data_IF_271189472077
#
_entry.id   IF_271189472077
#
_cell.length_a   1.000
_cell.length_b   1.000
_cell.length_c   1.000
_cell.angle_alpha   90.00
_cell.angle_beta   90.00
_cell.angle_gamma   90.00
#
_symmetry.space_group_name_H-M   'P 1'
#
loop_
_entity.id
_entity.type
_entity.pdbx_description
1 polymer ?
#
# COMPACT_ATOMS: atom_id res chain seq x y z
N UNK A 1 -10.42 -14.98 -5.19
CA UNK A 1 -8.81 -14.85 -4.05
C UNK A 1 -9.26 -15.22 -2.73
N UNK A 2 -8.81 -15.76 -1.60
CA UNK A 2 -8.23 -15.85 -0.87
C UNK A 2 -7.50 -15.39 -0.38
N UNK A 3 -7.78 -14.22 0.54
CA UNK A 3 -6.80 -13.08 0.91
C UNK A 3 -6.71 -13.21 2.50
N UNK A 4 -5.88 -14.20 2.70
CA UNK A 4 -5.37 -14.40 4.62
C UNK A 4 -4.57 -13.47 4.63
N UNK A 5 -3.77 -12.36 4.15
CA UNK A 5 -3.56 -11.14 4.08
C UNK A 5 -2.11 -11.61 4.23
N UNK A 6 -1.11 -10.35 4.26
CA UNK A 6 0.66 -10.52 4.36
C UNK A 6 0.70 -10.16 2.96
N UNK A 7 2.14 -9.81 2.96
CA UNK A 7 2.70 -9.47 1.42
C UNK A 7 2.70 -10.61 0.30
N UNK A 8 2.48 -12.01 0.73
CA UNK A 8 2.67 -13.35 0.19
C UNK A 8 1.22 -12.68 -0.69
N UNK A 9 0.39 -12.54 -0.17
CA UNK A 9 -1.51 -12.52 -0.57
C UNK A 9 -1.18 -10.99 -1.37
N UNK A 10 -0.41 -10.27 -0.84
CA UNK A 10 -0.95 -8.39 -1.69
C UNK A 10 0.18 -8.67 -2.97
N UNK A 11 1.23 -9.39 -3.16
CA UNK A 11 1.85 -9.40 -4.50
C UNK A 11 1.63 -10.24 -5.26
N UNK A 12 -0.14 -11.14 -5.27
CA UNK A 12 -0.88 -11.65 -5.90
C UNK A 12 -1.61 -10.74 -6.54
N UNK A 13 -1.99 -10.14 -6.05
CA UNK A 13 -3.48 -9.17 -6.50
C UNK A 13 -2.93 -8.41 -7.75
N UNK A 14 -1.86 -7.87 -7.97
CA UNK A 14 -1.32 -7.46 -9.25
C UNK A 14 -1.40 -8.01 -10.28
N UNK A 15 -0.25 -9.84 -10.07
CA UNK A 15 -0.50 -10.30 -10.81
C UNK A 15 -1.92 -11.22 -11.13
N UNK A 16 -2.46 -11.22 -10.44
CA UNK A 16 -3.83 -11.69 -10.81
C UNK A 16 -5.09 -11.29 -11.89
N UNK A 17 -4.35 -9.71 -11.43
CA UNK A 17 -5.09 -8.21 -12.40
C UNK A 17 -4.48 -8.44 -13.60
N UNK A 18 -3.28 -8.69 -14.17
CA UNK A 18 -2.75 -9.02 -15.28
C UNK A 18 -3.24 -10.24 -16.20
N UNK A 19 -3.57 -11.55 -14.94
CA UNK A 19 -4.64 -12.49 -15.85
C UNK A 19 -5.82 -12.16 -16.30
N UNK A 20 -6.84 -11.72 -15.59
CA UNK A 20 -7.78 -11.21 -15.69
C UNK A 20 -8.12 -10.27 -16.38
N UNK A 21 -7.25 -9.30 -16.67
CA UNK A 21 -7.14 -8.35 -18.10
C UNK A 21 -6.96 -8.72 -19.49
N UNK A 22 -6.32 -10.15 -19.27
CA UNK A 22 -5.88 -11.02 -20.90
C UNK A 22 -7.46 -11.44 -20.98
N UNK A 23 -8.11 -10.93 -22.24
CA UNK A 23 -9.05 -11.97 -23.28
C UNK A 23 -8.88 -13.52 -23.78
N UNK A 24 -7.76 -13.55 -23.48
CA UNK A 24 -7.02 -15.03 -23.98
C UNK A 24 -6.84 -16.16 -23.24
N UNK A 25 -7.38 -17.14 -23.04
CA UNK A 25 -7.35 -18.58 -23.39
C UNK A 25 -7.03 -19.19 -21.92
N UNK A 26 -6.82 -18.94 -20.77
CA UNK A 26 -6.50 -18.95 -19.56
C UNK A 26 -7.72 -19.38 -18.84
N UNK A 27 -7.26 -20.77 -17.97
CA UNK A 27 -8.45 -20.72 -17.13
C UNK A 27 -8.85 -20.02 -16.13
N UNK A 28 -9.01 -18.26 -16.22
CA UNK A 28 -9.18 -17.48 -15.17
C UNK A 28 -10.09 -16.85 -16.12
N UNK A 29 -11.03 -16.22 -15.27
CA UNK A 29 -12.61 -15.45 -15.59
C UNK A 29 -11.87 -14.38 -16.05
N UNK A 30 -12.14 -13.56 -17.38
CA UNK A 30 -11.67 -12.04 -17.34
C UNK A 30 -12.99 -11.36 -16.33
N UNK A 31 -12.13 -10.44 -16.53
CA UNK A 31 -12.93 -9.23 -16.06
C UNK A 31 -14.33 -8.93 -16.45
N UNK A 32 -15.65 -8.95 -16.05
CA UNK A 32 -16.55 -9.14 -16.84
C UNK A 32 -17.04 -7.34 -18.05
N UNK A 33 -16.50 -6.40 -17.31
CA UNK A 33 -16.87 -5.20 -17.47
C UNK A 33 -15.36 -4.49 -16.99
N UNK A 34 -15.49 -3.60 -18.57
CA UNK A 34 -14.84 -2.88 -18.73
C UNK A 34 -15.06 -1.61 -19.60
N UNK A 35 -14.62 0.01 -19.12
CA UNK A 35 -13.96 0.19 -17.58
C UNK A 35 -14.29 0.27 -16.76
N UNK A 36 -13.73 -0.14 -15.69
CA UNK A 36 -14.18 -0.17 -14.33
C UNK A 36 -14.44 0.72 -13.64
N UNK A 37 -15.64 0.78 -12.84
CA UNK A 37 -15.84 1.77 -12.21
C UNK A 37 -15.23 2.64 -11.20
N UNK A 38 -14.95 1.78 -10.36
CA UNK A 38 -14.07 2.32 -8.69
C UNK A 38 -12.76 1.44 -8.86
N UNK A 39 -12.14 2.88 -8.45
CA UNK A 39 -10.29 2.40 -7.95
C UNK A 39 -10.25 1.35 -6.88
N UNK A 40 -9.17 0.50 -7.53
CA UNK A 40 -8.98 -0.82 -6.51
C UNK A 40 -7.76 -0.03 -5.87
N UNK A 41 -7.39 0.08 -4.21
CA UNK A 41 -6.13 0.68 -3.89
C UNK A 41 -6.20 0.09 -2.76
N UNK A 42 -4.51 -0.51 -2.68
CA UNK A 42 -3.84 -1.67 -2.25
C UNK A 42 -2.75 -0.09 -1.09
N UNK A 43 -3.39 -0.38 0.03
CA UNK A 43 -2.55 0.50 1.08
C UNK A 43 -1.29 -0.34 1.90
N UNK A 44 -0.17 -0.32 2.15
CA UNK A 44 0.98 -0.80 2.20
C UNK A 44 1.90 -0.03 3.27
N UNK A 45 2.73 -0.49 3.89
CA UNK A 45 3.48 -0.31 5.42
C UNK A 45 4.64 0.28 4.23
N UNK A 46 5.16 1.03 4.82
CA UNK A 46 6.74 1.47 3.94
C UNK A 46 7.96 0.46 4.85
N UNK A 47 7.73 -0.54 4.94
CA UNK A 47 8.85 -1.08 5.31
C UNK A 47 9.08 -2.45 4.04
N UNK A 48 10.20 -3.62 4.81
CA UNK A 48 10.67 -4.70 3.51
C UNK A 48 9.49 -5.36 3.42
N UNK A 49 7.98 -5.30 3.54
CA UNK A 49 6.68 -6.48 3.37
C UNK A 49 6.33 -5.03 1.95
N UNK A 50 6.68 -3.84 1.00
CA UNK A 50 6.70 -3.13 -0.08
C UNK A 50 7.36 -3.80 -0.97
N UNK A 51 8.67 -4.40 -0.55
CA UNK A 51 9.49 -4.60 -2.23
C UNK A 51 8.79 -5.88 -2.97
N UNK A 52 8.30 -6.61 -2.36
CA UNK A 52 7.84 -7.97 -3.24
C UNK A 52 6.36 -7.30 -3.93
N UNK A 53 5.78 -6.18 -3.35
CA UNK A 53 4.67 -5.91 -3.95
C UNK A 53 4.62 -5.32 -4.94
N UNK A 54 5.46 -4.25 -4.54
CA UNK A 54 6.37 -3.45 -5.63
C UNK A 54 7.00 -3.95 -7.06
N UNK A 55 7.55 -4.78 -6.75
CA UNK A 55 7.96 -5.89 -7.71
C UNK A 55 6.87 -6.10 -9.14
N UNK A 56 6.06 -6.87 -8.38
CA UNK A 56 4.95 -7.40 -9.15
C UNK A 56 4.12 -6.02 -9.75
N UNK A 57 3.82 -5.15 -9.13
CA UNK A 57 3.41 -3.69 -9.72
C UNK A 57 4.09 -3.59 -11.01
N UNK A 58 5.73 -2.99 -11.07
CA UNK A 58 6.53 -2.87 -12.09
C UNK A 58 6.45 -4.30 -13.21
N UNK A 59 6.05 -5.43 -12.72
CA UNK A 59 6.54 -6.40 -13.40
C UNK A 59 4.53 -6.47 -14.67
N UNK A 60 3.87 -6.25 -13.97
CA UNK A 60 2.38 -5.97 -14.78
C UNK A 60 2.33 -4.75 -15.43
N UNK A 61 3.04 -3.56 -14.73
CA UNK A 61 2.94 -2.41 -15.67
C UNK A 61 3.83 -2.60 -16.89
N UNK A 62 4.89 -3.25 -16.84
CA UNK A 62 5.93 -3.18 -17.79
C UNK A 62 5.16 -4.29 -19.10
N UNK A 63 4.60 -5.02 -18.43
CA UNK A 63 3.85 -5.93 -19.44
C UNK A 63 2.69 -5.86 -20.01
N UNK A 64 2.02 -4.55 -19.69
CA UNK A 64 0.53 -3.67 -20.19
C UNK A 64 1.69 -2.69 -21.30
N UNK A 65 2.46 -1.45 -20.81
CA UNK A 65 2.83 -0.78 -21.45
C UNK A 65 3.75 -1.72 -22.47
N UNK A 66 4.41 -2.32 -22.33
CA UNK A 66 5.39 -2.58 -23.71
C UNK A 66 4.51 -3.83 -25.11
N UNK A 67 3.46 -3.75 -24.13
CA UNK A 67 2.27 -4.38 -25.55
C UNK A 67 1.60 -3.68 -26.24
N UNK A 68 1.87 -2.10 -26.20
CA UNK A 68 1.10 -0.98 -26.59
C UNK A 68 1.57 -0.73 -27.65
N UNK A 69 3.17 -0.61 -28.22
CA UNK A 69 3.90 -0.07 -29.14
C UNK A 69 3.73 -0.68 -30.46
N UNK A 70 2.40 -0.49 -30.68
CA UNK A 70 1.88 -0.73 -31.95
C UNK A 70 0.20 0.29 -32.07
N UNK A 71 0.03 1.23 -31.33
CA UNK A 71 -0.95 2.27 -30.98
C UNK A 71 -0.71 3.51 -30.95
N UNK A 72 -1.09 4.62 -31.80
CA UNK A 72 -0.19 5.90 -31.72
C UNK A 72 -0.36 6.86 -30.33
N UNK A 73 0.19 7.86 -29.78
CA UNK A 73 0.31 7.80 -28.05
C UNK A 73 -0.99 8.52 -28.13
N UNK A 74 -1.69 8.49 -27.36
CA UNK A 74 -3.02 9.85 -26.47
C UNK A 74 -1.65 10.67 -25.96
N UNK A 75 -2.15 11.55 -26.83
CA UNK A 75 -1.37 12.91 -25.84
C UNK A 75 -2.11 13.85 -24.95
N UNK A 76 -2.27 13.18 -23.31
CA UNK A 76 -2.46 13.76 -22.02
C UNK A 76 -1.06 14.86 -21.60
N UNK A 77 -1.39 15.69 -21.03
CA UNK A 77 -0.11 16.52 -20.69
C UNK A 77 0.33 16.23 -19.16
N UNK A 78 0.68 15.04 -18.88
CA UNK A 78 1.33 14.92 -17.70
C UNK A 78 2.73 13.78 -17.89
N UNK A 79 3.71 13.98 -17.70
CA UNK A 79 5.09 13.42 -17.79
C UNK A 79 4.45 11.88 -17.16
N UNK A 80 3.67 10.74 -17.84
CA UNK A 80 4.08 9.51 -17.65
C UNK A 80 5.64 8.84 -18.11
N UNK A 81 6.31 9.53 -16.46
CA UNK A 81 7.42 9.06 -16.28
C UNK A 81 7.23 7.30 -16.65
N UNK A 82 8.05 6.78 -17.29
CA UNK A 82 8.24 5.27 -18.04
C UNK A 82 8.65 4.40 -17.20
N UNK A 83 8.94 4.63 -15.81
CA UNK A 83 8.99 3.45 -14.85
C UNK A 83 8.36 3.98 -13.61
N UNK A 84 7.62 2.86 -12.96
CA UNK A 84 6.74 2.76 -12.29
C UNK A 84 7.44 3.08 -10.90
N UNK A 85 8.13 4.20 -10.00
CA UNK A 85 9.03 4.33 -9.20
C UNK A 85 8.41 4.03 -7.72
N UNK A 86 7.70 2.54 -7.21
CA UNK A 86 7.35 1.99 -6.37
C UNK A 86 8.37 1.64 -4.76
N UNK A 87 9.37 2.77 -4.64
CA UNK A 87 10.32 2.12 -3.41
C UNK A 87 10.36 2.60 -1.98
N UNK A 88 10.86 2.48 -0.94
CA UNK A 88 10.74 3.11 0.09
C UNK A 88 10.95 4.86 0.58
N UNK A 89 11.97 5.04 -0.72
CA UNK A 89 12.52 6.28 -0.18
C UNK A 89 11.20 7.37 -1.40
N UNK A 90 10.48 6.93 -2.21
CA UNK A 90 9.69 7.55 -2.95
C UNK A 90 8.52 8.07 -2.57
N UNK A 91 7.93 9.11 -2.35
CA UNK A 91 7.17 10.26 -1.84
C UNK A 91 5.84 10.37 -2.65
N UNK A 92 5.35 9.72 -3.73
CA UNK A 92 4.64 9.76 -4.45
C UNK A 92 2.95 9.49 -3.70
N UNK A 93 1.76 10.25 -4.21
CA UNK A 93 0.61 10.14 -3.58
C UNK A 93 -0.06 9.05 -3.49
N UNK A 94 0.48 8.89 -5.13
CA UNK A 94 -0.01 7.28 -5.26
C UNK A 94 0.52 6.88 -6.36
N UNK A 95 0.55 5.13 -6.68
CA UNK A 95 1.44 4.94 -7.80
C UNK A 95 -0.28 3.58 -8.59
N UNK A 96 0.14 4.67 -10.15
CA UNK A 96 -1.52 3.71 -10.77
C UNK A 96 -0.39 2.60 -11.50
N UNK A 97 -1.03 1.48 -10.75
CA UNK A 97 -0.31 0.30 -11.25
C UNK A 97 -0.45 -0.05 -13.12
N UNK A 98 -2.10 -0.24 -13.14
CA UNK A 98 -2.88 -0.29 -14.56
C UNK A 98 -4.20 -0.10 -14.14
N UNK A 99 -5.01 0.30 -15.63
CA UNK A 99 -6.45 -0.02 -15.03
C UNK A 99 -7.13 0.98 -14.23
N UNK A 100 -7.76 0.28 -13.58
CA UNK A 100 -8.30 0.68 -11.87
C UNK A 100 -7.45 0.69 -10.47
N UNK A 101 -6.39 0.05 -11.06
CA UNK A 101 -5.35 -0.68 -9.87
C UNK A 101 -4.34 0.43 -9.39
N UNK A 102 -4.80 0.32 -7.76
CA UNK A 102 -3.59 1.56 -7.37
C UNK A 102 -2.79 1.07 -6.30
N UNK A 103 -1.63 1.60 -5.81
CA UNK A 103 -0.97 1.88 -4.72
C UNK A 103 -0.80 3.02 -3.65
N UNK A 104 -1.08 2.56 -2.56
CA UNK A 104 -1.06 3.90 -1.67
C UNK A 104 0.32 3.45 -0.69
N UNK A 105 1.47 3.94 -0.23
CA UNK A 105 2.05 3.92 0.65
C UNK A 105 1.49 4.63 2.20
N UNK A 106 2.08 4.16 3.54
CA UNK A 106 2.16 4.63 5.02
C UNK A 106 2.75 6.24 4.27
N UNK A 107 2.39 7.28 5.10
CA UNK A 107 2.91 8.38 4.88
C UNK A 107 4.80 8.17 5.65
N UNK A 108 5.16 8.56 4.72
CA UNK A 108 6.91 8.98 5.47
C UNK A 108 6.86 9.94 6.61
N UNK A 109 7.63 9.54 7.88
CA UNK A 109 7.94 10.47 8.95
C UNK A 109 8.71 11.25 8.88
N UNK A 110 9.64 10.86 8.19
CA UNK A 110 10.77 12.25 7.53
C UNK A 110 11.05 11.95 6.11
N UNK A 111 10.97 13.44 5.55
CA UNK A 111 11.66 13.46 4.36
C UNK A 111 12.55 12.79 3.72
N UNK A 112 12.67 11.79 2.82
CA UNK A 112 14.05 11.12 2.24
C UNK A 112 14.86 11.93 2.23
N UNK A 113 16.66 11.71 2.45
CA UNK A 113 17.47 12.28 2.03
C UNK A 113 18.29 11.19 1.37
N UNK A 114 19.76 12.16 0.46
CA UNK A 114 20.53 11.21 0.05
C UNK A 114 21.17 9.97 0.92
N UNK A 115 21.13 10.65 1.81
CA UNK A 115 22.12 9.79 3.05
C UNK A 115 21.00 9.59 3.52
N UNK A 116 19.71 9.27 4.24
CA UNK A 116 18.91 8.62 4.65
C UNK A 116 19.20 6.96 4.76
N UNK A 117 19.20 6.04 5.47
CA UNK A 117 19.31 4.40 5.11
C UNK A 117 17.88 4.11 5.42
N UNK A 118 17.73 3.11 4.41
CA UNK A 118 16.28 2.68 4.15
C UNK A 118 15.71 2.49 5.38
N UNK A 119 16.44 1.58 6.14
CA UNK A 119 15.55 1.32 7.52
C UNK A 119 15.01 2.82 8.25
N UNK A 120 15.76 3.87 8.31
CA UNK A 120 15.65 4.84 8.89
C UNK A 120 13.93 5.45 8.34
N UNK A 121 13.53 5.34 7.01
CA UNK A 121 12.48 5.32 6.54
C UNK A 121 10.95 4.71 6.49
N UNK A 122 11.32 3.37 7.86
CA UNK A 122 10.63 2.12 7.59
C UNK A 122 9.15 3.19 8.30
N UNK A 123 8.06 2.76 8.19
CA UNK A 123 6.69 3.30 8.76
C UNK A 123 5.35 2.54 8.71
N UNK A 124 4.91 2.22 9.84
CA UNK A 124 3.79 1.49 9.51
C UNK A 124 2.74 2.06 9.74
N UNK A 125 1.60 1.68 9.53
CA UNK A 125 0.38 2.27 10.15
C UNK A 125 0.08 2.58 11.47
N UNK A 126 0.82 1.63 12.45
CA UNK A 126 0.67 1.83 13.73
C UNK A 126 1.13 3.33 13.97
N UNK A 127 2.13 3.74 13.42
CA UNK A 127 2.86 5.08 13.43
C UNK A 127 1.69 6.06 13.23
N UNK A 128 1.00 6.31 12.37
CA UNK A 128 0.22 7.32 12.58
C UNK A 128 -0.89 7.30 14.15
N UNK A 129 -0.40 6.86 15.13
CA UNK A 129 -1.03 7.03 15.86
C UNK A 129 -0.03 7.84 16.71
N UNK A 130 -0.55 8.80 17.60
CA UNK A 130 -0.03 9.22 18.81
C UNK A 130 1.04 8.55 19.68
N UNK A 131 1.62 9.18 19.80
CA UNK A 131 2.92 8.28 20.85
C UNK A 131 2.69 7.64 22.31
N UNK A 132 2.02 8.32 22.57
CA UNK A 132 0.92 7.59 24.27
C UNK A 132 0.07 7.07 23.79
N UNK A 133 -0.38 6.42 22.93
CA UNK A 133 -1.49 5.41 22.68
C UNK A 133 -0.26 4.36 22.46
N UNK A 134 0.64 4.53 21.32
CA UNK A 134 1.90 3.64 21.18
C UNK A 134 2.94 2.90 21.82
N UNK A 135 2.90 4.24 23.72
CA UNK A 135 3.90 3.22 24.48
C UNK A 135 3.07 2.81 25.71
N UNK A 136 1.72 2.79 25.32
CA UNK A 136 0.67 2.48 26.17
C UNK A 136 0.67 1.03 26.71
N UNK A 137 1.01 0.43 28.15
CA UNK A 137 1.36 -0.63 28.60
C UNK A 137 0.45 -1.18 29.26
N UNK A 138 0.21 -2.84 28.92
CA UNK A 138 -1.03 -3.54 29.59
C UNK A 138 0.00 -4.34 30.27
N UNK A 139 -0.70 -4.28 31.68
CA UNK A 139 0.29 -5.23 32.50
C UNK A 139 1.55 -5.09 32.67
N UNK A 140 2.11 -4.06 32.46
CA UNK A 140 3.90 -3.93 32.47
C UNK A 140 4.05 -4.66 30.67
N UNK A 141 3.45 -5.10 30.02
CA UNK A 141 3.83 -5.52 28.18
C UNK A 141 3.39 -3.88 27.70
N UNK A 142 4.64 -4.14 26.85
CA UNK A 142 4.70 -3.11 25.59
C UNK A 142 4.14 -3.28 24.68
N UNK A 143 3.91 -2.67 23.39
CA UNK A 143 3.60 -3.03 21.96
C UNK A 143 4.43 -3.54 21.54
N UNK A 144 4.11 -5.00 20.85
CA UNK A 144 5.55 -4.94 19.76
C UNK A 144 5.18 -5.39 18.17
N UNK A 145 5.76 -4.26 17.41
CA UNK A 145 5.07 -3.95 16.16
C UNK A 145 6.18 -5.31 15.03
N UNK A 146 7.22 -5.51 15.57
CA UNK A 146 8.12 -7.35 15.32
C UNK A 146 6.77 -8.32 15.37
N UNK A 147 7.10 -9.42 14.66
CA UNK A 147 6.45 -10.87 14.69
C UNK A 147 7.51 -11.84 15.10
N UNK A 148 7.79 -12.83 15.49
CA UNK A 148 9.02 -14.03 15.78
C UNK A 148 9.57 -14.11 16.57
N UNK A 149 10.76 -14.01 16.35
CA UNK A 149 11.86 -14.44 17.36
C UNK A 149 11.93 -13.04 18.34
N UNK A 150 11.94 -12.13 18.45
CA UNK A 150 12.08 -10.86 19.11
C UNK A 150 11.01 -10.72 19.92
N UNK A 151 9.66 -11.46 19.35
CA UNK A 151 8.47 -11.10 20.54
C UNK A 151 8.58 -12.49 22.00
N UNK A 152 8.91 -11.50 22.95
CA UNK A 152 8.64 -11.96 24.03
C UNK A 152 7.26 -11.73 25.01
N UNK A 153 6.51 -12.91 24.85
CA UNK A 153 5.19 -12.80 25.62
C UNK A 153 4.91 -12.68 27.28
N UNK A 154 5.56 -12.46 27.37
CA UNK A 154 6.37 -12.05 28.68
C UNK A 154 6.20 -10.04 28.89
N UNK A 155 6.98 -9.54 28.20
CA UNK A 155 7.30 -8.34 27.85
C UNK A 155 6.40 -7.71 27.04
N UNK A 156 5.91 -8.54 26.15
CA UNK A 156 5.10 -7.36 24.59
C UNK A 156 3.81 -8.46 24.62
N UNK A 157 3.07 -7.24 23.79
CA UNK A 157 1.64 -7.72 23.64
C UNK A 157 1.20 -7.41 22.19
N UNK A 158 0.26 -8.34 21.37
CA UNK A 158 0.46 -8.15 20.33
C UNK A 158 -0.35 -6.94 19.48
N UNK A 159 -0.29 -6.49 17.85
CA UNK A 159 -0.91 -5.85 17.29
C UNK A 159 -2.22 -5.62 17.25
N UNK A 160 -2.71 -7.16 17.60
CA UNK A 160 -4.50 -7.66 17.87
C UNK A 160 -4.99 -6.70 18.98
N UNK A 161 -4.29 -7.28 20.17
CA UNK A 161 -4.44 -6.76 21.67
C UNK A 161 -4.22 -5.16 21.54
N UNK A 162 -3.35 -4.94 21.10
CA UNK A 162 -3.28 -2.77 20.58
C UNK A 162 -4.66 -2.50 19.96
N UNK A 163 -4.89 -2.78 18.75
CA UNK A 163 -6.23 -2.15 18.39
C UNK A 163 -7.38 -2.70 18.87
N UNK A 164 -7.52 -3.91 19.64
CA UNK A 164 -8.89 -4.30 20.18
C UNK A 164 -8.80 -3.70 22.02
N UNK A 165 -7.67 -3.62 22.65
CA UNK A 165 -7.65 -3.61 23.69
C UNK A 165 -7.29 -2.06 24.12
N UNK A 166 -6.23 -0.88 23.27
CA UNK A 166 -6.25 0.24 23.62
C UNK A 166 -6.75 1.09 22.58
N UNK A 167 -6.77 0.76 21.32
CA UNK A 167 -7.56 1.71 20.25
C UNK A 167 -8.84 1.58 20.83
N UNK A 168 -9.48 0.80 20.24
CA UNK A 168 -10.56 0.65 20.52
C UNK A 168 -11.54 1.27 21.67
N UNK A 169 -11.17 0.67 22.94
CA UNK A 169 -11.24 1.54 24.20
C UNK A 169 -11.40 3.06 24.58
N UNK A 170 -9.86 3.46 23.54
CA UNK A 170 -9.78 5.23 23.46
C UNK A 170 -10.40 5.69 22.43
N UNK A 171 -11.14 5.45 21.49
CA UNK A 171 -11.51 5.84 20.18
C UNK A 171 -12.05 7.44 20.15
N UNK A 172 -12.81 7.84 21.25
CA UNK A 172 -13.31 8.93 21.61
C UNK A 172 -12.17 9.78 21.79
N UNK A 173 -10.57 9.64 22.59
CA UNK A 173 -10.07 10.00 23.17
C UNK A 173 -8.77 10.67 22.27
N UNK A 174 -8.49 9.56 21.00
CA UNK A 174 -7.67 9.36 20.00
C UNK A 174 -7.39 10.35 19.59
N UNK A 175 -6.01 11.46 19.20
CA UNK A 175 -6.25 12.28 17.89
C UNK A 175 -5.20 11.27 16.34
N UNK A 176 -6.78 11.28 15.67
CA UNK A 176 -6.59 10.49 14.12
C UNK A 176 -6.20 11.55 13.52
N UNK A 177 -5.61 12.63 13.49
CA UNK A 177 -5.07 13.60 12.03
C UNK A 177 -3.82 13.61 11.74
N UNK A 178 -2.90 12.31 12.26
CA UNK A 178 -1.99 11.36 11.82
C UNK A 178 -1.93 10.41 10.75
N UNK A 179 -3.48 10.38 10.43
CA UNK A 179 -4.33 9.45 9.22
C UNK A 179 -4.49 10.37 8.14
N UNK A 180 -4.52 12.04 8.25
CA UNK A 180 -4.73 12.83 7.19
C UNK A 180 -3.75 12.21 5.97
N UNK A 181 -2.40 12.59 5.97
CA UNK A 181 -1.94 12.44 4.79
C UNK A 181 -1.82 11.26 4.28
N UNK A 182 -2.50 10.25 4.30
CA UNK A 182 -2.54 8.91 3.97
C UNK A 182 -3.92 8.71 3.50
N UNK A 183 -5.11 9.64 4.11
CA UNK A 183 -6.62 9.87 3.57
C UNK A 183 -6.42 10.56 2.11
N UNK A 184 -5.88 11.80 1.98
CA UNK A 184 -5.29 12.74 1.23
C UNK A 184 -5.09 11.78 0.11
N UNK A 185 -3.49 10.74 -0.03
CA UNK A 185 -3.20 9.56 -1.09
C UNK A 185 -4.23 9.20 -1.53
N UNK A 186 -5.53 8.90 -0.32
CA UNK A 186 -6.47 7.47 -0.91
C UNK A 186 -6.75 8.69 -1.40
N UNK A 187 -7.89 9.48 -1.54
CA UNK A 187 -8.17 10.95 -2.08
C UNK A 187 -7.91 11.20 -3.89
N UNK A 188 -6.77 11.23 -3.54
CA UNK A 188 -5.85 11.62 -4.65
C UNK A 188 -6.35 10.65 -5.90
N UNK A 189 -5.77 9.34 -5.42
CA UNK A 189 -5.94 8.16 -6.07
C UNK A 189 -7.12 7.67 -7.19
N UNK A 190 -8.56 8.30 -6.23
CA UNK A 190 -9.61 8.40 -5.99
C UNK A 190 -10.31 9.80 -7.23
N UNK A 191 -9.75 10.48 -7.27
CA UNK A 191 -9.96 11.30 -7.74
C UNK A 191 -9.09 11.37 -9.28
N UNK A 192 -8.02 10.62 -9.42
CA UNK A 192 -7.59 10.51 -10.64
C UNK A 192 -8.36 9.28 -11.56
N UNK A 193 -8.81 8.75 -10.67
CA UNK A 193 -9.17 7.01 -11.40
C UNK A 193 -10.92 7.76 -12.15
N UNK A 194 -11.63 8.86 -11.59
CA UNK A 194 -12.45 9.45 -10.87
C UNK A 194 -12.52 10.32 -13.13
N UNK A 195 -11.32 11.02 -12.73
CA UNK A 195 -10.94 11.74 -13.77
C UNK A 195 -10.68 11.03 -15.10
N UNK A 196 -10.30 9.98 -15.44
CA UNK A 196 -10.20 9.01 -16.47
C UNK A 196 -11.18 8.11 -16.76
N UNK A 197 -12.55 8.15 -16.14
CA UNK A 197 -13.93 7.51 -16.99
C UNK A 197 -14.49 8.95 -17.64
#
# INVERSE_FOLDING_TARGET
>A
MDLRGGTGDLKSIPLDYLHNLKLSKSSHKPFAHKPMKHPVIIVLDNDDGLEPVAKAAKEVHSKLTRNNEGSPPVTSPAKETSNLLIEIPSTADFYHVTENLYIVKAPEKKMPTPKTLKKELYTCIEDLFPEKWRNHEINGKKLSLTNGKEFDSSKHYSKMIFAKSVLKANADKIDFSGFDPLLERIQKAILHHAAKQ
#
